data_IF_097952030785
#
_entry.id   IF_097952030785
#
_cell.length_a   1.000
_cell.length_b   1.000
_cell.length_c   1.000
_cell.angle_alpha   90.00
_cell.angle_beta   90.00
_cell.angle_gamma   90.00
#
_symmetry.space_group_name_H-M   'P 1'
#
loop_
_entity.id
_entity.type
_entity.pdbx_description
1 polymer ?
#
# COMPACT_ATOMS: atom_id res chain seq x y z
N UNK A 1 -25.87 -34.41 46.65
CA UNK A 1 -26.10 -34.92 45.31
C UNK A 1 -24.48 -35.10 45.14
N UNK A 2 -24.04 -36.64 45.09
CA UNK A 2 -22.97 -36.63 44.86
C UNK A 2 -22.33 -37.33 43.35
N UNK A 3 -21.84 -36.58 42.88
CA UNK A 3 -21.56 -36.17 41.61
C UNK A 3 -19.92 -37.39 41.22
N UNK A 4 -20.44 -38.60 40.87
CA UNK A 4 -19.97 -39.49 40.29
C UNK A 4 -19.13 -39.35 38.86
N UNK A 5 -17.88 -38.59 39.07
CA UNK A 5 -17.25 -38.63 37.66
C UNK A 5 -17.20 -39.64 36.79
N UNK A 6 -16.68 -39.87 35.66
CA UNK A 6 -17.00 -41.59 35.13
C UNK A 6 -15.13 -41.44 34.69
N UNK A 7 -14.65 -42.76 34.68
CA UNK A 7 -13.05 -42.81 34.84
C UNK A 7 -13.06 -42.15 33.54
N UNK A 8 -12.48 -41.36 33.23
CA UNK A 8 -11.67 -40.84 31.23
C UNK A 8 -10.55 -41.81 31.32
N UNK A 9 -10.44 -42.47 30.16
CA UNK A 9 -9.29 -42.84 29.45
C UNK A 9 -8.25 -41.65 29.17
N UNK A 10 -7.01 -41.96 28.69
CA UNK A 10 -6.34 -41.15 28.07
C UNK A 10 -6.40 -40.54 26.64
N UNK A 11 -7.29 -41.64 25.84
CA UNK A 11 -7.63 -41.46 24.59
C UNK A 11 -8.60 -40.29 24.35
N UNK A 12 -9.84 -40.81 25.47
CA UNK A 12 -10.69 -39.32 25.79
C UNK A 12 -10.17 -38.02 25.65
N UNK A 13 -9.35 -37.98 26.69
CA UNK A 13 -8.25 -36.51 26.82
C UNK A 13 -7.44 -36.33 25.84
N UNK A 14 -6.74 -37.12 24.74
CA UNK A 14 -6.31 -36.91 23.64
C UNK A 14 -7.16 -36.33 22.31
N UNK A 15 -8.48 -36.91 22.11
CA UNK A 15 -9.40 -36.50 21.62
C UNK A 15 -10.31 -35.49 21.99
N UNK A 16 -10.23 -34.69 23.35
CA UNK A 16 -10.53 -33.58 23.79
C UNK A 16 -9.85 -32.86 23.16
N UNK A 17 -8.07 -32.66 23.67
CA UNK A 17 -7.61 -31.90 22.89
C UNK A 17 -7.09 -31.86 21.53
N UNK A 18 -7.53 -32.60 20.66
CA UNK A 18 -7.74 -32.29 19.54
C UNK A 18 -8.95 -31.59 19.12
N UNK A 19 -9.87 -32.41 19.00
CA UNK A 19 -11.36 -31.22 19.16
C UNK A 19 -10.90 -29.52 19.76
N UNK A 20 -10.40 -29.19 20.83
CA UNK A 20 -10.26 -28.01 20.96
C UNK A 20 -9.22 -27.57 20.65
N UNK A 21 -8.14 -28.30 20.04
CA UNK A 21 -7.17 -27.38 18.78
C UNK A 21 -8.19 -26.83 17.19
N UNK A 22 -8.82 -28.02 17.40
CA UNK A 22 -9.74 -28.08 15.96
C UNK A 22 -10.20 -26.71 15.99
N UNK A 23 -11.21 -26.66 16.84
CA UNK A 23 -12.44 -26.02 17.05
C UNK A 23 -12.14 -24.46 17.58
N UNK A 24 -10.80 -24.48 18.53
CA UNK A 24 -11.27 -22.73 18.89
C UNK A 24 -10.54 -22.29 17.93
N UNK A 25 -9.45 -22.14 16.80
CA UNK A 25 -9.41 -21.24 16.34
C UNK A 25 -10.50 -20.86 15.08
N UNK A 26 -11.57 -22.00 14.41
CA UNK A 26 -13.02 -22.09 13.71
C UNK A 26 -14.11 -20.92 14.15
N UNK A 27 -13.79 -21.58 15.43
CA UNK A 27 -14.53 -20.99 16.10
C UNK A 27 -14.48 -18.98 16.02
N UNK A 28 -13.30 -18.82 16.95
CA UNK A 28 -12.56 -17.24 16.72
C UNK A 28 -12.46 -16.66 15.40
N UNK A 29 -12.21 -17.48 13.96
CA UNK A 29 -12.46 -17.28 12.85
C UNK A 29 -13.74 -16.91 12.39
N UNK A 30 -14.72 -17.64 13.02
CA UNK A 30 -16.26 -18.02 12.61
C UNK A 30 -16.55 -16.16 13.31
N UNK A 31 -16.38 -16.19 14.94
CA UNK A 31 -16.59 -14.89 15.42
C UNK A 31 -16.44 -13.52 15.17
N UNK A 32 -15.07 -13.27 14.92
CA UNK A 32 -13.94 -12.35 14.33
C UNK A 32 -14.47 -11.95 13.36
N UNK A 33 -14.22 -12.99 11.97
CA UNK A 33 -13.55 -13.00 10.56
C UNK A 33 -15.16 -12.52 9.87
N UNK A 34 -16.35 -12.90 10.80
CA UNK A 34 -17.37 -12.55 9.70
C UNK A 34 -17.66 -10.88 9.60
N UNK A 35 -17.30 -9.87 10.59
CA UNK A 35 -17.40 -8.55 10.54
C UNK A 35 -16.16 -8.03 11.58
N UNK A 36 -14.85 -8.39 11.37
CA UNK A 36 -13.63 -7.46 11.46
C UNK A 36 -14.14 -6.27 11.47
N UNK A 37 -14.42 -5.60 10.74
CA UNK A 37 -14.49 -4.19 10.77
C UNK A 37 -15.29 -3.60 11.45
N UNK A 38 -16.93 -4.03 11.79
CA UNK A 38 -17.41 -3.63 12.56
C UNK A 38 -17.00 -3.93 14.37
N UNK A 39 -16.32 -5.12 14.35
CA UNK A 39 -15.88 -5.51 15.75
C UNK A 39 -14.67 -5.02 16.05
N UNK A 40 -13.66 -4.08 15.46
CA UNK A 40 -12.40 -3.81 15.75
C UNK A 40 -12.24 -1.77 15.00
N UNK A 41 -13.39 -1.62 14.66
CA UNK A 41 -13.04 -0.06 14.21
C UNK A 41 -12.67 0.68 15.49
N UNK A 42 -11.74 1.61 15.46
CA UNK A 42 -11.23 2.44 16.25
C UNK A 42 -11.80 3.88 15.41
N UNK A 43 -12.69 4.34 16.36
CA UNK A 43 -13.45 5.61 15.76
C UNK A 43 -11.95 6.74 15.27
N UNK A 44 -12.13 7.28 14.05
CA UNK A 44 -11.09 7.92 13.18
C UNK A 44 -9.54 7.08 13.14
N UNK A 45 -9.83 5.83 13.05
CA UNK A 45 -8.86 5.18 12.20
C UNK A 45 -8.47 5.31 10.97
N UNK A 46 -9.62 5.76 10.26
CA UNK A 46 -9.34 6.11 9.07
C UNK A 46 -9.34 7.63 8.95
N UNK A 47 -8.31 8.34 8.42
CA UNK A 47 -8.13 9.82 7.73
C UNK A 47 -9.12 10.01 7.21
N UNK A 48 -10.30 11.44 7.62
CA UNK A 48 -11.66 11.45 6.61
C UNK A 48 -11.21 11.84 5.41
N UNK A 49 -12.28 11.27 4.78
CA UNK A 49 -11.73 11.39 3.33
C UNK A 49 -12.21 12.86 2.54
N UNK A 50 -12.61 13.63 3.45
CA UNK A 50 -12.60 15.17 2.75
C UNK A 50 -11.05 15.78 3.47
N UNK A 51 -10.39 15.27 4.15
CA UNK A 51 -8.78 15.91 4.49
C UNK A 51 -8.02 15.11 3.18
N UNK A 52 -8.17 14.31 2.68
CA UNK A 52 -7.76 13.67 1.75
C UNK A 52 -7.62 14.63 0.77
N UNK A 53 -6.35 14.34 -0.58
CA UNK A 53 -6.35 14.73 -1.63
C UNK A 53 -7.13 13.75 -2.78
N UNK A 54 -8.00 14.88 -2.70
CA UNK A 54 -9.63 14.40 -3.64
C UNK A 54 -8.87 14.85 -4.87
N UNK A 55 -8.51 13.88 -6.40
CA UNK A 55 -8.00 13.78 -7.01
C UNK A 55 -9.34 14.33 -8.13
N UNK A 56 -9.32 15.59 -8.80
CA UNK A 56 -10.15 15.97 -9.72
C UNK A 56 -11.12 14.67 -10.26
N UNK A 57 -12.21 14.45 -10.79
CA UNK A 57 -12.70 13.13 -11.38
C UNK A 57 -13.35 14.08 -12.74
N UNK A 58 -13.62 15.07 -12.78
CA UNK A 58 -14.13 15.75 -13.77
C UNK A 58 -13.53 16.12 -14.58
N UNK A 59 -13.56 15.95 -16.20
CA UNK A 59 -12.98 16.71 -17.47
C UNK A 59 -12.26 17.85 -17.04
N UNK A 60 -13.15 19.20 -16.87
CA UNK A 60 -13.50 20.17 -16.32
C UNK A 60 -11.99 20.72 -15.44
N UNK A 61 -12.38 20.12 -14.47
CA UNK A 61 -11.51 20.71 -12.90
C UNK A 61 -10.16 19.65 -13.62
N UNK A 62 -9.88 18.85 -14.20
CA UNK A 62 -8.93 18.06 -14.44
C UNK A 62 -7.83 18.88 -15.31
N UNK A 63 -8.33 19.85 -16.63
CA UNK A 63 -7.91 20.40 -17.45
C UNK A 63 -7.21 22.15 -16.44
N UNK A 64 -8.02 22.65 -15.48
CA UNK A 64 -7.91 23.56 -14.65
C UNK A 64 -6.46 23.58 -13.65
N UNK A 65 -6.97 22.03 -13.50
CA UNK A 65 -5.58 21.74 -12.55
C UNK A 65 -4.47 21.60 -13.08
N UNK A 66 -4.30 21.12 -14.46
CA UNK A 66 -2.98 20.88 -15.15
C UNK A 66 -2.68 21.98 -15.78
N UNK A 67 -3.43 22.88 -15.79
CA UNK A 67 -3.40 24.80 -16.18
C UNK A 67 -2.32 24.82 -14.70
N UNK A 68 -2.48 25.00 -13.92
CA UNK A 68 -2.16 25.19 -12.31
C UNK A 68 -0.80 24.60 -12.44
N UNK A 69 -1.01 22.98 -12.58
CA UNK A 69 0.82 22.97 -12.76
C UNK A 69 1.74 22.67 -14.07
N UNK A 70 0.86 23.41 -14.80
CA UNK A 70 2.19 23.97 -16.00
C UNK A 70 2.27 25.25 -15.81
N UNK A 71 2.19 26.43 -14.86
CA UNK A 71 2.29 27.33 -14.68
C UNK A 71 3.24 27.41 -13.31
N UNK A 72 2.80 26.78 -12.26
CA UNK A 72 3.92 26.70 -11.12
C UNK A 72 5.17 25.59 -11.53
N UNK A 73 4.97 24.75 -12.96
CA UNK A 73 6.44 24.61 -13.58
C UNK A 73 6.99 25.43 -14.08
N UNK A 74 6.83 26.29 -14.79
CA UNK A 74 7.15 27.24 -15.41
C UNK A 74 8.14 28.34 -14.51
N UNK A 75 7.17 28.25 -13.24
CA UNK A 75 7.81 29.46 -12.42
C UNK A 75 8.95 28.75 -11.55
N UNK A 76 9.25 27.75 -11.28
CA UNK A 76 10.39 26.78 -10.92
C UNK A 76 11.17 26.78 -11.80
N UNK A 77 11.31 27.06 -12.90
CA UNK A 77 12.02 26.43 -13.85
C UNK A 77 12.88 27.79 -14.08
N UNK A 78 11.77 28.82 -14.35
CA UNK A 78 12.46 30.46 -14.20
C UNK A 78 13.38 31.06 -13.01
N UNK A 79 12.82 30.30 -11.97
CA UNK A 79 13.67 30.71 -10.22
C UNK A 79 14.82 29.96 -10.47
N UNK A 80 14.62 28.71 -10.74
CA UNK A 80 16.22 27.58 -10.69
C UNK A 80 17.11 28.36 -11.82
N UNK A 81 16.53 28.93 -13.36
CA UNK A 81 17.82 29.63 -13.70
C UNK A 81 18.00 30.78 -13.73
N UNK A 82 17.18 31.77 -12.75
CA UNK A 82 17.63 32.96 -12.25
C UNK A 82 18.80 32.56 -10.99
N UNK A 83 18.59 31.45 -10.45
CA UNK A 83 19.68 30.93 -9.16
C UNK A 83 21.02 30.60 -9.93
N UNK A 84 20.46 29.29 -10.98
CA UNK A 84 21.85 29.54 -11.95
C UNK A 84 22.91 30.52 -12.39
N UNK A 85 22.01 31.34 -12.64
CA UNK A 85 22.56 32.32 -13.40
C UNK A 85 23.40 33.37 -11.90
N UNK A 86 22.88 33.06 -11.01
CA UNK A 86 23.88 34.17 -9.81
C UNK A 86 24.72 33.15 -9.51
N UNK A 87 24.53 32.15 -9.56
CA UNK A 87 25.62 31.05 -9.07
C UNK A 87 26.81 30.55 -9.73
N UNK A 88 27.27 31.24 -11.18
CA UNK A 88 27.53 31.65 -12.44
C UNK A 88 27.83 29.94 -12.84
N UNK A 89 26.97 29.06 -12.31
CA UNK A 89 27.34 27.90 -13.78
C UNK A 89 26.64 27.92 -14.73
N UNK A 90 27.84 27.51 -15.86
CA UNK A 90 27.74 27.73 -17.02
C UNK A 90 27.25 26.12 -17.14
N UNK A 91 25.71 25.87 -18.25
CA UNK A 91 25.20 24.76 -19.12
C UNK A 91 26.19 23.55 -19.08
N UNK A 92 27.70 24.11 -19.43
CA UNK A 92 28.24 22.30 -20.11
C UNK A 92 28.49 21.56 -19.07
N UNK A 93 28.31 21.35 -17.70
CA UNK A 93 28.80 20.50 -16.87
C UNK A 93 27.29 19.61 -16.05
N UNK A 94 26.21 20.11 -16.16
CA UNK A 94 25.36 19.50 -15.58
C UNK A 94 25.30 17.97 -16.73
N UNK A 95 25.23 17.11 -16.82
CA UNK A 95 25.13 15.47 -17.10
C UNK A 95 23.50 15.44 -17.43
N UNK A 96 22.93 14.65 -18.21
CA UNK A 96 21.93 14.82 -18.54
C UNK A 96 20.94 13.18 -17.90
N UNK A 97 21.39 13.72 -17.12
CA UNK A 97 20.80 12.27 -15.72
C UNK A 97 20.03 12.79 -15.12
N UNK A 98 18.83 13.53 -14.67
CA UNK A 98 17.99 14.35 -13.69
C UNK A 98 16.97 14.81 -14.47
N UNK A 99 16.29 14.27 -15.55
CA UNK A 99 15.13 14.64 -15.98
C UNK A 99 14.48 13.29 -16.58
N UNK A 100 14.56 12.18 -16.43
CA UNK A 100 13.85 10.85 -16.35
C UNK A 100 12.56 10.99 -15.40
N UNK A 101 11.57 11.89 -15.81
CA UNK A 101 10.15 11.40 -15.57
C UNK A 101 10.45 9.96 -15.51
N UNK A 102 10.06 9.62 -14.70
CA UNK A 102 10.07 8.47 -14.34
C UNK A 102 8.53 7.35 -14.77
N UNK A 103 8.43 7.13 -15.61
CA UNK A 103 7.49 6.17 -16.31
C UNK A 103 6.69 4.92 -15.91
N UNK A 104 6.25 5.07 -14.73
CA UNK A 104 5.75 3.87 -13.91
C UNK A 104 5.69 2.24 -15.12
N UNK A 105 5.69 2.35 -16.42
CA UNK A 105 5.12 1.33 -16.90
C UNK A 105 7.24 0.86 -17.23
N UNK A 106 8.02 1.87 -17.18
CA UNK A 106 9.22 1.37 -17.52
C UNK A 106 9.69 0.28 -16.28
N UNK A 107 9.74 0.78 -15.05
CA UNK A 107 10.07 -0.32 -14.09
C UNK A 107 9.07 -1.59 -13.83
N UNK A 108 7.94 -1.55 -14.20
CA UNK A 108 6.93 -2.88 -14.35
C UNK A 108 7.88 -3.89 -15.67
N UNK A 109 7.66 -3.19 -17.05
CA UNK A 109 8.29 -4.32 -17.85
C UNK A 109 9.54 -4.78 -17.49
N UNK A 110 10.84 -4.14 -17.03
CA UNK A 110 12.28 -4.33 -16.66
C UNK A 110 12.07 -5.79 -15.26
N UNK A 111 10.63 -5.34 -14.43
CA UNK A 111 10.84 -6.59 -13.65
C UNK A 111 9.88 -7.90 -14.32
N UNK A 112 9.09 -8.09 -15.49
CA UNK A 112 8.37 -8.69 -16.33
C UNK A 112 9.73 -9.76 -16.75
N UNK A 113 10.72 -8.63 -17.59
CA UNK A 113 11.94 -8.85 -17.95
C UNK A 113 12.86 -9.96 -17.45
N UNK A 114 12.91 -9.46 -15.96
CA UNK A 114 14.01 -10.25 -15.49
C UNK A 114 13.25 -11.72 -14.53
N UNK A 115 11.74 -11.52 -14.12
CA UNK A 115 11.31 -12.42 -13.86
C UNK A 115 11.39 -13.63 -14.91
N UNK A 116 11.19 -13.47 -16.36
CA UNK A 116 10.99 -14.34 -17.59
C UNK A 116 12.33 -14.71 -17.69
N UNK A 117 13.71 -14.30 -17.09
CA UNK A 117 14.80 -14.71 -17.70
C UNK A 117 15.42 -15.56 -16.82
N UNK A 118 14.84 -15.02 -15.46
CA UNK A 118 14.81 -16.17 -14.15
C UNK A 118 14.25 -17.30 -14.53
N UNK A 119 13.05 -17.56 -15.00
CA UNK A 119 12.37 -18.77 -15.60
C UNK A 119 12.67 -19.52 -16.46
N UNK A 120 13.44 -19.06 -17.42
CA UNK A 120 14.45 -19.94 -18.53
C UNK A 120 15.22 -20.09 -17.86
N UNK A 121 15.87 -20.01 -17.14
CA UNK A 121 17.20 -21.11 -16.51
C UNK A 121 17.33 -21.75 -15.69
N UNK A 122 16.15 -22.19 -15.34
CA UNK A 122 15.28 -23.57 -14.87
C UNK A 122 15.00 -24.50 -15.15
#
# INVERSE_FOLDING_TARGET
MRFRFPRLSRSQFELAKFTFYLMTPITIMYYVGIDTDRKFNVPGYWPDPDTLNKIPKEPHEIQAELARIRQERLEKRRRLEEKARQLGITPDSVDKDQDQDQDPESESERQQTQIEAVLSDE
#
